data_IF_768660409343
#
_entry.id   IF_768660409343
#
_cell.length_a   1.000
_cell.length_b   1.000
_cell.length_c   1.000
_cell.angle_alpha   90.00
_cell.angle_beta   90.00
_cell.angle_gamma   90.00
#
_symmetry.space_group_name_H-M   'P 1'
#
loop_
_entity.id
_entity.type
_entity.pdbx_description
1 polymer ?
#
# COMPACT_ATOMS: atom_id res chain seq x y z
N UNK A 1 -43.46 -37.08 2.80
CA UNK A 1 -42.15 -37.56 1.88
C UNK A 1 -40.78 -37.47 3.08
N UNK A 2 -40.30 -38.61 3.65
CA UNK A 2 -39.53 -38.73 4.28
C UNK A 2 -37.61 -38.41 3.76
N UNK A 3 -37.01 -37.37 4.03
CA UNK A 3 -35.60 -37.28 3.45
C UNK A 3 -34.66 -38.12 3.90
N UNK A 4 -34.22 -39.14 3.32
CA UNK A 4 -33.46 -40.19 3.59
C UNK A 4 -32.02 -39.72 3.94
N UNK A 5 -31.54 -40.23 5.05
CA UNK A 5 -30.08 -40.07 5.71
C UNK A 5 -29.15 -39.93 4.28
N UNK A 6 -29.30 -40.83 3.34
CA UNK A 6 -28.12 -40.91 2.01
C UNK A 6 -28.80 -39.64 1.42
N UNK A 7 -29.87 -39.04 1.40
CA UNK A 7 -30.16 -37.75 0.18
C UNK A 7 -29.74 -36.31 1.00
N UNK A 8 -29.63 -36.67 2.28
CA UNK A 8 -28.70 -35.37 3.24
C UNK A 8 -27.53 -35.16 2.61
N UNK A 9 -26.99 -36.61 3.00
CA UNK A 9 -25.57 -36.66 2.68
C UNK A 9 -25.23 -36.30 1.48
N UNK A 10 -25.60 -36.61 0.45
CA UNK A 10 -25.45 -36.67 -0.91
C UNK A 10 -25.54 -34.67 -1.63
N UNK A 11 -26.35 -34.36 -0.86
CA UNK A 11 -26.54 -32.16 -0.56
C UNK A 11 -25.14 -31.42 0.08
N UNK A 12 -24.80 -32.18 1.01
CA UNK A 12 -23.85 -31.76 1.96
C UNK A 12 -22.75 -31.89 1.47
N UNK A 13 -22.12 -33.50 0.50
CA UNK A 13 -20.98 -33.55 -0.39
C UNK A 13 -20.74 -32.80 -1.25
N UNK A 14 -22.36 -32.40 -2.31
CA UNK A 14 -22.44 -31.19 -3.71
C UNK A 14 -22.02 -30.39 -2.83
N UNK A 15 -22.47 -29.67 -1.86
CA UNK A 15 -22.45 -28.22 -1.12
C UNK A 15 -20.79 -27.80 -1.12
N UNK A 16 -19.92 -29.00 -0.40
CA UNK A 16 -19.39 -28.77 0.06
C UNK A 16 -17.98 -29.36 -1.16
N UNK A 17 -18.29 -29.55 -2.68
CA UNK A 17 -17.57 -29.52 -3.53
C UNK A 17 -17.73 -28.22 -4.59
N UNK A 18 -18.87 -27.46 -4.48
CA UNK A 18 -19.47 -26.54 -4.82
C UNK A 18 -18.36 -25.41 -3.61
N UNK A 19 -18.25 -25.61 -3.13
CA UNK A 19 -17.58 -24.41 -2.43
C UNK A 19 -16.31 -24.59 -2.26
N UNK A 20 -15.93 -25.97 -2.21
CA UNK A 20 -14.23 -25.97 -3.08
C UNK A 20 -13.95 -25.45 -4.36
N UNK A 21 -14.72 -25.51 -5.22
CA UNK A 21 -15.15 -25.58 -6.48
C UNK A 21 -14.97 -23.55 -6.56
N UNK A 22 -15.65 -22.87 -6.19
CA UNK A 22 -15.43 -21.66 -5.70
C UNK A 22 -14.49 -20.86 -5.21
N UNK A 23 -13.96 -21.58 -4.20
CA UNK A 23 -12.35 -21.06 -3.77
C UNK A 23 -11.25 -21.89 -4.80
N UNK A 24 -11.65 -22.56 -5.28
CA UNK A 24 -10.07 -23.07 -6.29
C UNK A 24 -10.48 -22.00 -7.85
N UNK A 25 -12.12 -21.71 -8.17
CA UNK A 25 -11.73 -20.85 -9.17
C UNK A 25 -11.46 -19.05 -8.61
N UNK A 26 -11.96 -19.17 -7.27
CA UNK A 26 -10.97 -17.81 -6.49
C UNK A 26 -9.78 -17.83 -6.36
N UNK A 27 -9.43 -18.48 -6.18
CA UNK A 27 -7.34 -18.72 -5.87
C UNK A 27 -6.90 -18.74 -7.17
N UNK A 28 -7.66 -18.85 -8.32
CA UNK A 28 -7.50 -19.21 -9.92
C UNK A 28 -7.29 -18.03 -10.62
N UNK A 29 -8.33 -16.94 -10.32
CA UNK A 29 -8.06 -15.72 -10.62
C UNK A 29 -7.62 -15.12 -9.57
N UNK A 30 -7.58 -15.42 -8.51
CA UNK A 30 -6.45 -14.24 -7.69
C UNK A 30 -5.05 -14.52 -8.40
N UNK A 31 -4.66 -15.21 -8.41
CA UNK A 31 -3.16 -16.47 -8.92
C UNK A 31 -3.13 -15.94 -10.55
N UNK A 32 -4.27 -15.54 -11.30
CA UNK A 32 -3.53 -14.40 -12.48
C UNK A 32 -3.93 -13.12 -11.92
N UNK A 33 -4.52 -12.29 -11.20
CA UNK A 33 -4.76 -11.36 -10.98
C UNK A 33 -3.54 -10.78 -9.78
N UNK A 34 -2.48 -11.87 -9.16
CA UNK A 34 -1.54 -11.50 -8.53
C UNK A 34 0.06 -11.53 -9.54
N UNK A 35 0.01 -12.22 -10.31
CA UNK A 35 0.80 -12.30 -12.17
C UNK A 35 0.87 -11.35 -12.89
N UNK A 36 -0.28 -10.36 -12.48
CA UNK A 36 -0.70 -8.91 -13.60
C UNK A 36 0.72 -8.23 -12.61
N UNK A 37 0.40 -7.73 -11.48
CA UNK A 37 1.04 -7.17 -10.18
C UNK A 37 3.00 -7.54 -10.45
N UNK A 38 3.58 -6.61 -11.11
CA UNK A 38 5.29 -6.67 -10.78
C UNK A 38 6.02 -6.47 -9.84
N UNK A 39 5.09 -5.87 -8.66
CA UNK A 39 6.03 -4.78 -7.69
C UNK A 39 5.19 -4.23 -6.59
N UNK A 40 5.65 -4.36 -5.00
CA UNK A 40 5.20 -3.94 -4.05
C UNK A 40 5.67 -2.77 -3.32
N UNK A 41 5.15 -1.75 -3.66
CA UNK A 41 6.03 -0.62 -2.87
C UNK A 41 5.76 -0.19 -1.76
N UNK A 42 5.10 -0.94 -0.43
CA UNK A 42 4.64 -0.42 1.00
C UNK A 42 5.43 -2.02 1.35
N UNK A 43 6.22 -1.95 2.17
CA UNK A 43 6.38 -3.01 2.90
C UNK A 43 7.85 -2.92 3.76
N UNK A 44 7.28 -3.51 5.26
CA UNK A 44 8.01 -2.96 6.66
C UNK A 44 8.99 -4.06 6.95
N UNK A 45 10.09 -3.77 7.98
CA UNK A 45 11.34 -4.93 8.07
C UNK A 45 11.26 -4.73 9.49
N UNK A 46 12.02 -5.08 10.21
CA UNK A 46 11.87 -4.70 11.88
C UNK A 46 12.63 -3.67 12.35
N UNK A 47 12.99 -3.09 11.26
CA UNK A 47 13.38 -1.37 11.22
C UNK A 47 11.93 -0.34 11.78
N UNK A 48 11.03 -0.86 11.38
CA UNK A 48 9.45 -0.39 11.43
C UNK A 48 8.98 -0.44 12.97
N UNK A 49 9.68 -1.00 13.99
CA UNK A 49 9.65 -0.86 15.41
C UNK A 49 8.68 -1.72 15.71
N UNK A 50 7.11 -2.10 15.69
CA UNK A 50 6.20 -2.99 15.38
C UNK A 50 6.19 -3.88 14.12
N UNK A 51 5.45 -5.58 14.63
CA UNK A 51 4.32 -5.68 13.87
C UNK A 51 5.49 -7.11 13.22
N UNK A 52 6.64 -6.68 13.09
CA UNK A 52 7.64 -7.62 11.72
C UNK A 52 8.86 -8.16 12.64
N UNK A 53 9.24 -8.99 12.10
CA UNK A 53 10.75 -9.92 12.50
C UNK A 53 11.56 -9.65 11.06
N UNK A 54 11.25 -9.44 10.06
CA UNK A 54 11.44 -9.77 8.79
C UNK A 54 12.67 -8.53 8.74
N UNK A 55 13.98 -9.29 8.01
CA UNK A 55 15.16 -8.68 7.50
C UNK A 55 14.65 -8.42 6.13
N UNK A 56 15.47 -6.96 5.62
CA UNK A 56 15.36 -7.18 3.76
C UNK A 56 15.45 -8.37 2.87
N UNK A 57 16.47 -9.22 3.41
CA UNK A 57 16.44 -10.57 2.71
C UNK A 57 16.18 -11.51 2.53
N UNK A 58 14.67 -11.82 3.87
CA UNK A 58 13.72 -12.10 4.33
C UNK A 58 12.72 -11.72 2.90
N UNK A 59 12.48 -10.34 3.33
CA UNK A 59 11.35 -9.89 2.23
C UNK A 59 11.80 -10.19 0.98
N UNK A 60 13.48 -9.61 0.23
CA UNK A 60 13.29 -10.21 -0.96
C UNK A 60 13.79 -11.46 -1.52
N UNK A 61 13.62 -12.26 -0.93
CA UNK A 61 13.44 -14.07 -0.86
C UNK A 61 12.07 -14.15 -1.17
N UNK A 62 11.04 -13.84 -0.23
CA UNK A 62 9.48 -13.85 -0.76
C UNK A 62 9.23 -13.59 -1.50
N UNK A 63 9.28 -12.41 -1.72
CA UNK A 63 9.06 -11.24 -2.98
C UNK A 63 9.53 -12.54 -3.86
N UNK A 64 10.65 -13.09 -4.48
CA UNK A 64 10.98 -13.51 -6.01
C UNK A 64 10.36 -15.21 -5.64
N UNK A 65 10.29 -15.89 -4.43
CA UNK A 65 9.00 -17.20 -4.28
C UNK A 65 7.98 -16.77 -5.03
N UNK A 66 7.39 -15.41 -4.80
CA UNK A 66 5.92 -15.43 -5.57
C UNK A 66 6.27 -14.53 -6.85
N UNK A 67 7.13 -14.32 -7.42
CA UNK A 67 7.08 -13.99 -8.62
C UNK A 67 7.35 -12.73 -9.17
N UNK A 68 7.57 -11.48 -7.47
CA UNK A 68 7.43 -10.15 -7.63
C UNK A 68 9.03 -9.75 -8.45
N UNK A 69 9.06 -8.36 -9.18
CA UNK A 69 10.42 -8.53 -9.70
C UNK A 69 11.00 -7.07 -8.98
N UNK A 70 9.96 -6.48 -8.16
CA UNK A 70 10.59 -5.79 -7.28
C UNK A 70 9.49 -5.19 -6.13
N UNK A 71 10.47 -4.65 -5.01
CA UNK A 71 9.68 -4.43 -3.58
C UNK A 71 10.18 -2.87 -3.56
N UNK A 72 9.57 -2.41 -2.33
CA UNK A 72 9.73 -0.68 -2.03
C UNK A 72 9.79 -1.36 -0.21
N UNK A 73 11.27 -0.88 0.29
CA UNK A 73 11.57 -0.80 1.34
C UNK A 73 11.41 0.54 2.40
N UNK A 74 9.96 0.59 3.04
CA UNK A 74 9.31 1.89 3.84
C UNK A 74 9.06 1.73 4.49
N UNK A 75 10.21 1.37 5.76
CA UNK A 75 9.85 1.44 7.16
C UNK A 75 9.63 2.73 7.55
N UNK A 76 8.53 2.66 8.94
CA UNK A 76 8.39 4.06 9.49
C UNK A 76 9.12 4.77 9.84
N UNK A 77 8.82 5.84 9.56
CA UNK A 77 9.95 6.94 9.83
C UNK A 77 9.81 7.54 11.23
N UNK A 78 11.07 8.27 12.20
CA UNK A 78 11.93 8.34 13.54
C UNK A 78 10.50 8.51 14.56
N UNK A 79 9.51 9.10 13.90
CA UNK A 79 8.86 9.65 15.50
C UNK A 79 7.34 8.67 15.18
N UNK A 80 7.77 7.22 14.69
CA UNK A 80 6.66 6.28 15.01
C UNK A 80 7.81 5.44 16.38
N UNK A 81 6.98 4.88 17.41
CA UNK A 81 7.40 4.50 18.72
C UNK A 81 7.93 2.89 18.57
N UNK A 82 9.21 2.91 18.45
CA UNK A 82 9.94 1.71 17.98
C UNK A 82 10.52 1.82 16.96
N UNK A 83 9.90 2.98 15.87
CA UNK A 83 10.79 2.82 14.52
C UNK A 83 12.51 3.28 14.70
N UNK A 84 13.32 2.68 13.47
CA UNK A 84 14.38 3.29 13.13
C UNK A 84 14.66 4.84 13.49
N UNK A 85 16.07 4.93 14.11
CA UNK A 85 16.44 5.93 14.04
C UNK A 85 17.01 6.89 12.27
N UNK A 86 16.94 7.94 12.67
CA UNK A 86 16.98 9.13 10.78
C UNK A 86 18.19 8.44 10.30
N UNK A 87 19.49 7.89 11.15
CA UNK A 87 20.63 7.42 10.76
C UNK A 87 20.56 5.63 9.41
N UNK A 88 19.50 5.49 10.35
CA UNK A 88 18.80 4.08 9.38
C UNK A 88 18.48 4.50 7.40
N UNK A 89 17.44 5.19 8.18
CA UNK A 89 17.39 5.64 7.12
C UNK A 89 18.67 6.73 5.94
N UNK A 90 19.41 7.21 6.34
CA UNK A 90 20.70 7.58 5.80
C UNK A 90 21.61 6.33 5.05
N UNK A 91 21.50 5.56 6.10
CA UNK A 91 22.47 4.43 5.29
C UNK A 91 21.95 3.52 4.80
N UNK A 92 20.89 3.44 3.85
CA UNK A 92 20.11 2.68 2.64
C UNK A 92 20.77 3.25 1.41
N UNK A 93 21.29 4.72 1.30
CA UNK A 93 21.65 5.05 0.27
C UNK A 93 23.05 3.56 -0.11
N UNK A 94 23.32 3.05 0.54
CA UNK A 94 24.58 2.56 0.86
C UNK A 94 24.26 0.86 0.33
N UNK A 95 23.34 0.65 0.50
CA UNK A 95 22.69 -0.61 0.66
C UNK A 95 21.94 -1.41 -1.15
N UNK A 96 22.93 -2.40 -1.27
CA UNK A 96 22.69 -3.14 -2.61
C UNK A 96 21.12 -3.05 -3.15
N UNK A 97 21.03 -2.79 -4.16
CA UNK A 97 19.68 -2.42 -5.03
C UNK A 97 19.07 -3.83 -5.88
N UNK A 98 19.80 -4.25 -5.64
CA UNK A 98 19.28 -5.54 -5.93
C UNK A 98 19.52 -6.86 -4.74
N UNK A 99 18.67 -7.77 -5.07
CA UNK A 99 18.60 -8.86 -3.79
C UNK A 99 17.97 -10.23 -4.40
N UNK A 100 18.48 -11.42 -4.06
CA UNK A 100 17.96 -12.37 -4.72
C UNK A 100 16.92 -12.36 -5.79
N UNK A 101 17.49 -11.71 -6.60
CA UNK A 101 17.26 -11.52 -8.28
C UNK A 101 16.15 -10.09 -8.63
N UNK A 102 16.03 -10.03 -7.27
CA UNK A 102 14.62 -8.65 -7.23
C UNK A 102 14.87 -7.52 -6.96
N UNK A 103 14.57 -6.37 -7.65
CA UNK A 103 15.04 -5.24 -7.44
C UNK A 103 14.82 -4.66 -6.17
N UNK A 104 15.29 -3.65 -5.32
CA UNK A 104 15.22 -3.21 -3.80
C UNK A 104 14.88 -1.55 -4.24
N UNK A 105 13.98 -1.29 -3.63
CA UNK A 105 13.86 0.08 -3.94
C UNK A 105 13.68 0.70 -2.24
N UNK A 106 14.60 1.82 -1.97
CA UNK A 106 14.53 2.48 -0.14
C UNK A 106 13.68 3.47 -0.45
N UNK A 107 12.92 3.31 0.60
CA UNK A 107 12.23 4.77 1.19
C UNK A 107 11.78 5.25 2.17
N UNK A 108 10.89 5.29 2.50
CA UNK A 108 10.37 5.65 4.17
C UNK A 108 8.73 6.05 3.80
N UNK A 109 8.32 5.47 4.86
CA UNK A 109 6.67 5.84 5.18
C UNK A 109 6.96 6.86 6.22
N UNK A 110 7.38 8.23 5.80
CA UNK A 110 7.24 9.46 6.96
C UNK A 110 5.86 9.95 7.39
N UNK A 111 6.22 9.95 8.67
CA UNK A 111 4.80 10.32 9.26
C UNK A 111 4.89 11.82 8.96
N UNK A 112 3.40 12.21 9.04
CA UNK A 112 3.72 13.38 8.89
C UNK A 112 2.97 14.38 10.11
N UNK A 113 3.39 15.37 10.75
CA UNK A 113 3.54 15.91 11.86
C UNK A 113 2.30 16.88 13.00
N UNK A 114 2.23 17.47 11.68
CA UNK A 114 1.24 18.78 12.25
C UNK A 114 0.49 18.94 10.72
N UNK A 115 -0.27 20.27 10.99
CA UNK A 115 -1.28 20.49 9.80
C UNK A 115 0.05 21.65 8.35
N UNK A 116 0.64 21.60 9.14
CA UNK A 116 1.62 21.97 7.51
C UNK A 116 2.27 21.36 6.63
N UNK A 117 2.35 19.82 7.26
CA UNK A 117 2.63 18.97 6.65
C UNK A 117 3.79 18.63 6.68
N UNK A 118 4.73 18.87 8.11
CA UNK A 118 6.23 18.71 8.51
C UNK A 118 6.56 17.23 8.65
N UNK A 119 7.29 16.83 8.02
CA UNK A 119 7.97 14.86 7.98
C UNK A 119 8.84 14.93 9.39
N UNK A 120 8.93 13.75 9.73
CA UNK A 120 9.11 13.24 10.93
C UNK A 120 10.93 12.74 10.37
N UNK A 121 11.72 13.21 8.86
CA UNK A 121 12.71 13.15 8.50
C UNK A 121 13.25 14.20 7.59
N UNK A 122 14.20 14.55 8.33
CA UNK A 122 15.07 15.92 7.59
C UNK A 122 15.45 15.62 5.61
N UNK A 123 14.91 16.72 5.38
CA UNK A 123 15.20 16.96 4.05
C UNK A 123 16.62 16.00 3.41
N UNK A 124 17.86 16.37 4.13
CA UNK A 124 19.11 15.78 3.75
C UNK A 124 19.04 14.14 3.78
N UNK A 125 18.05 13.76 4.76
CA UNK A 125 17.63 12.40 4.48
C UNK A 125 16.80 11.83 3.23
N UNK A 126 15.52 12.55 3.37
CA UNK A 126 15.17 11.97 1.81
C UNK A 126 15.81 12.20 0.71
N UNK A 127 16.67 13.28 0.50
CA UNK A 127 17.08 13.31 -1.19
C UNK A 127 17.92 11.87 -1.05
N UNK A 128 18.43 11.31 0.06
CA UNK A 128 18.94 10.06 -0.33
C UNK A 128 18.16 8.87 -0.67
N UNK A 129 17.11 8.95 -0.50
CA UNK A 129 16.36 7.95 -0.43
C UNK A 129 15.81 7.54 -2.05
N UNK A 130 15.29 6.64 -2.66
CA UNK A 130 14.53 6.15 -4.34
C UNK A 130 13.10 7.04 -4.26
N UNK A 131 12.32 6.88 -2.98
CA UNK A 131 11.30 7.78 -2.55
C UNK A 131 10.34 7.68 -1.65
N UNK A 132 9.38 8.57 -1.14
CA UNK A 132 8.53 8.52 -0.23
C UNK A 132 7.42 8.59 0.09
N UNK A 133 7.09 7.43 0.99
CA UNK A 133 5.52 7.92 1.20
C UNK A 133 5.10 8.87 2.71
N UNK A 134 4.18 9.29 2.36
CA UNK A 134 3.62 10.09 3.35
C UNK A 134 2.56 9.74 4.43
N UNK A 135 2.34 9.29 4.94
CA UNK A 135 1.39 8.88 6.11
C UNK A 135 1.13 9.51 7.37
N UNK A 136 -0.08 9.64 7.84
CA UNK A 136 -0.86 9.76 9.31
C UNK A 136 -0.77 8.62 9.95
N UNK A 137 -0.59 8.64 11.31
CA UNK A 137 -0.63 7.66 12.21
C UNK A 137 -1.13 8.55 13.35
N UNK A 138 -1.93 7.71 14.19
CA UNK A 138 -2.28 8.18 15.90
C UNK A 138 -1.16 8.66 16.82
N UNK A 139 -0.28 8.02 16.92
CA UNK A 139 0.83 7.90 17.46
C UNK A 139 1.55 9.38 17.43
N UNK A 140 1.40 9.68 15.83
CA UNK A 140 2.45 11.12 15.49
C UNK A 140 1.88 12.15 15.18
N UNK A 141 0.85 12.13 14.71
CA UNK A 141 -0.69 12.90 14.40
C UNK A 141 -1.71 13.12 15.13
N UNK A 142 -2.46 14.18 15.38
CA UNK A 142 -3.30 14.36 16.05
C UNK A 142 -4.30 14.99 14.80
N UNK A 143 -5.54 14.01 14.56
CA UNK A 143 -6.52 14.35 13.86
C UNK A 143 -6.84 15.76 13.81
N UNK A 144 -7.31 16.41 12.45
CA UNK A 144 -7.84 17.37 12.22
C UNK A 144 -8.98 17.69 11.71
N UNK A 145 -9.20 18.79 11.71
CA UNK A 145 -10.52 18.50 10.59
C UNK A 145 -10.12 18.60 9.63
N UNK A 146 -11.56 17.66 8.38
CA UNK A 146 -11.04 17.15 7.27
C UNK A 146 -10.25 18.25 6.42
N UNK A 147 -10.19 19.68 6.23
CA UNK A 147 -9.73 20.68 5.92
C UNK A 147 -7.95 20.74 6.33
N UNK A 148 -7.85 20.64 7.51
CA UNK A 148 -6.56 20.72 8.15
C UNK A 148 -5.81 19.35 7.74
N UNK A 149 -6.69 18.10 7.71
CA UNK A 149 -5.61 16.94 7.19
C UNK A 149 -5.22 16.98 6.01
N UNK A 150 -6.19 17.86 5.26
CA UNK A 150 -5.91 17.92 3.63
C UNK A 150 -5.00 19.10 2.92
N UNK A 151 -4.66 19.81 3.73
CA UNK A 151 -4.08 20.64 4.20
C UNK A 151 -2.86 20.41 4.27
N UNK A 152 -2.54 19.57 5.40
CA UNK A 152 -0.93 18.46 5.53
C UNK A 152 -0.45 17.50 5.00
N UNK A 153 -1.41 17.04 4.27
CA UNK A 153 -1.41 15.90 2.94
C UNK A 153 -0.62 17.19 1.47
N UNK A 154 -1.30 17.97 1.65
CA UNK A 154 -0.86 18.97 0.47
C UNK A 154 0.48 19.40 0.04
N UNK A 155 0.86 20.48 1.74
CA UNK A 155 1.44 20.40 2.08
C UNK A 155 2.98 20.05 1.84
N UNK A 156 3.21 18.51 2.37
CA UNK A 156 4.22 17.34 2.46
C UNK A 156 4.39 17.27 1.29
N UNK A 157 3.14 16.88 -0.30
CA UNK A 157 3.62 16.40 -1.00
C UNK A 157 4.62 17.59 -2.11
N UNK A 158 4.61 18.51 -1.52
CA UNK A 158 5.85 19.77 -1.66
C UNK A 158 7.07 19.46 -2.18
N UNK A 159 7.34 18.35 -1.34
CA UNK A 159 8.99 17.70 -1.36
C UNK A 159 8.96 16.94 -2.12
N UNK A 160 9.44 16.59 -3.19
CA UNK A 160 10.36 16.06 -4.81
C UNK A 160 10.23 14.45 -4.15
N UNK A 161 10.59 14.29 -3.19
CA UNK A 161 10.86 12.59 -2.86
C UNK A 161 9.80 12.26 -2.32
N UNK A 162 8.85 13.12 -2.05
CA UNK A 162 7.34 12.36 -1.67
C UNK A 162 7.01 11.89 -3.17
N UNK A 163 6.15 10.74 -2.92
CA UNK A 163 5.86 10.35 -4.64
C UNK A 163 4.49 9.01 -3.96
N UNK A 164 4.39 8.63 -2.90
CA UNK A 164 3.06 8.04 -2.62
C UNK A 164 2.06 9.04 -1.46
N UNK A 165 1.38 8.97 -1.02
CA UNK A 165 0.10 9.19 -0.27
C UNK A 165 -0.28 8.12 0.65
N UNK A 166 0.01 7.25 1.26
CA UNK A 166 0.31 6.06 2.18
C UNK A 166 -1.33 6.07 3.05
N UNK A 167 -2.21 5.23 2.68
CA UNK A 167 -3.53 4.86 3.60
C UNK A 167 -4.39 6.04 3.82
N UNK A 168 -4.56 7.27 3.33
CA UNK A 168 -5.20 8.32 3.55
C UNK A 168 -7.24 8.01 3.23
N UNK A 169 -7.03 6.45 3.33
CA UNK A 169 -8.47 6.24 3.60
C UNK A 169 -8.62 5.86 5.01
N UNK A 170 -7.92 5.95 5.82
CA UNK A 170 -7.99 5.58 7.62
C UNK A 170 -9.38 6.62 7.96
N UNK A 171 -10.27 6.07 8.27
CA UNK A 171 -11.69 7.01 8.95
C UNK A 171 -11.15 7.91 9.99
N UNK A 172 -9.73 7.78 10.92
CA UNK A 172 -9.73 9.10 11.45
C UNK A 172 -8.52 9.93 11.02
N UNK A 173 -8.50 10.03 10.46
CA UNK A 173 -7.88 11.20 9.52
C UNK A 173 -8.91 11.72 8.14
N UNK A 174 -10.26 11.99 8.31
CA UNK A 174 -11.05 12.67 6.86
C UNK A 174 -9.95 13.43 6.29
N UNK A 175 -10.33 13.39 5.35
CA UNK A 175 -9.94 14.48 3.69
C UNK A 175 -10.68 14.52 2.63
N UNK A 176 -10.33 15.89 1.66
CA UNK A 176 -11.50 15.83 1.19
C UNK A 176 -10.36 15.65 -0.42
N UNK A 177 -11.08 13.88 -1.07
CA UNK A 177 -10.42 13.50 -1.62
C UNK A 177 -10.31 14.29 -2.95
N UNK A 178 -11.28 14.72 -3.60
CA UNK A 178 -11.38 15.62 -4.23
C UNK A 178 -9.87 16.41 -4.51
N UNK A 179 -9.67 17.16 -3.59
CA UNK A 179 -8.92 18.36 -3.42
C UNK A 179 -7.67 17.50 -3.29
N UNK A 180 -7.57 16.62 -2.55
CA UNK A 180 -6.19 15.52 -2.41
C UNK A 180 -5.58 15.22 -3.95
N UNK A 181 -6.55 14.65 -4.78
CA UNK A 181 -6.19 14.27 -5.93
C UNK A 181 -5.87 15.18 -7.48
N UNK A 182 -6.22 16.25 -7.11
CA UNK A 182 -5.90 17.51 -7.73
C UNK A 182 -5.01 17.49 -7.68
N UNK A 183 -4.38 17.86 -6.43
CA UNK A 183 -2.72 18.20 -5.35
C UNK A 183 -1.65 17.18 -6.03
N UNK A 184 -2.19 15.52 -5.53
CA UNK A 184 -1.48 14.63 -5.82
C UNK A 184 -1.29 14.49 -7.46
N UNK A 185 -1.95 14.82 -8.73
CA UNK A 185 -1.51 15.11 -10.11
C UNK A 185 -1.01 16.55 -9.97
N UNK A 186 -0.90 17.64 -9.71
CA UNK A 186 0.11 18.48 -9.59
C UNK A 186 1.44 18.64 -9.56
N UNK A 187 1.50 17.66 -8.34
CA UNK A 187 2.77 17.65 -7.64
C UNK A 187 3.51 15.85 -8.12
N UNK A 188 2.97 15.86 -8.80
CA UNK A 188 3.88 13.77 -9.12
C UNK A 188 3.68 12.68 -7.89
N UNK A 189 2.33 13.01 -7.82
CA UNK A 189 2.01 12.32 -6.38
C UNK A 189 1.14 11.16 -6.55
N UNK A 190 1.18 9.71 -6.40
CA UNK A 190 0.07 8.69 -6.45
C UNK A 190 -0.24 8.38 -5.11
N UNK A 191 -1.96 8.11 -5.20
CA UNK A 191 -2.34 7.83 -4.01
C UNK A 191 -2.60 6.25 -3.93
N UNK A 192 -2.63 5.74 -2.42
CA UNK A 192 -2.35 4.48 -2.69
C UNK A 192 -3.75 3.45 -1.90
N UNK A 193 -3.70 2.62 -2.95
CA UNK A 193 -5.31 1.86 -2.73
C UNK A 193 -4.59 0.54 -1.84
N UNK A 194 -4.86 0.70 -0.06
CA UNK A 194 -3.83 -0.07 0.81
C UNK A 194 -4.48 -1.18 1.06
N UNK A 195 -3.78 -2.67 0.81
CA UNK A 195 -4.45 -3.88 0.62
C UNK A 195 -4.79 -4.21 2.68
N UNK A 196 -3.98 -3.71 3.70
CA UNK A 196 -3.93 -3.69 5.19
C UNK A 196 -5.40 -2.99 5.20
N UNK A 197 -5.58 -1.80 4.68
CA UNK A 197 -6.76 -1.11 5.17
C UNK A 197 -8.06 -1.89 4.76
N UNK A 198 -8.24 -2.48 3.75
CA UNK A 198 -9.50 -3.18 3.33
C UNK A 198 -8.91 -4.54 3.60
N UNK A 199 -8.85 -5.17 4.32
CA UNK A 199 -8.70 -6.44 5.44
C UNK A 199 -9.46 -6.54 6.34
N UNK A 200 -10.90 -7.28 6.44
CA UNK A 200 -11.66 -7.77 7.43
C UNK A 200 -10.81 -7.16 8.83
N UNK A 201 -9.22 -7.84 9.09
CA UNK A 201 -8.72 -7.14 10.03
C UNK A 201 -8.26 -5.81 10.46
N UNK A 202 -8.35 -5.28 9.49
CA UNK A 202 -7.28 -3.91 9.39
C UNK A 202 -8.50 -2.96 10.70
N UNK A 203 -7.28 -1.85 11.09
CA UNK A 203 -7.83 -1.21 12.03
C UNK A 203 -8.33 -0.01 12.02
N UNK A 204 -8.51 0.48 10.67
CA UNK A 204 -8.54 1.86 10.05
C UNK A 204 -9.84 2.15 9.88
N UNK A 205 -10.65 1.04 10.74
CA UNK A 205 -12.01 1.12 10.23
C UNK A 205 -12.62 0.72 9.34
N UNK A 206 -14.07 1.12 9.17
CA UNK A 206 -14.91 0.94 7.59
C UNK A 206 -14.04 1.78 6.25
N UNK A 207 -12.79 1.42 5.72
CA UNK A 207 -12.49 2.45 5.15
C UNK A 207 -13.05 2.17 3.05
N UNK A 208 -14.40 1.74 3.30
CA UNK A 208 -14.38 1.35 2.38
C UNK A 208 -14.96 2.42 0.95
N UNK A 209 -16.37 3.64 1.90
CA UNK A 209 -16.06 4.60 1.44
C UNK A 209 -15.55 5.79 0.64
N UNK A 210 -14.26 5.50 1.80
CA UNK A 210 -13.14 6.20 1.03
C UNK A 210 -12.38 5.94 0.49
N UNK A 211 -12.23 4.67 0.29
CA UNK A 211 -11.62 4.29 -1.05
C UNK A 211 -12.04 4.23 -2.55
N UNK A 212 -13.84 4.12 -2.07
CA UNK A 212 -14.72 4.50 -3.39
C UNK A 212 -14.34 6.06 -4.09
N UNK A 213 -14.66 6.96 -2.47
CA UNK A 213 -14.11 8.25 -3.00
C UNK A 213 -12.97 8.73 -3.64
N UNK A 214 -11.63 7.69 -3.45
CA UNK A 214 -10.49 8.24 -3.60
C UNK A 214 -10.25 7.15 -5.61
N UNK A 215 -10.55 6.76 -5.65
CA UNK A 215 -11.15 5.46 -6.81
C UNK A 215 -11.58 6.72 -7.75
N UNK A 216 -12.66 6.88 -7.35
CA UNK A 216 -13.96 8.09 -8.05
C UNK A 216 -13.45 8.95 -8.56
N UNK A 217 -12.45 9.98 -7.81
CA UNK A 217 -11.77 11.12 -7.78
C UNK A 217 -10.56 10.67 -8.53
N UNK A 218 -9.56 9.54 -8.48
CA UNK A 218 -8.75 9.54 -9.77
C UNK A 218 -9.20 9.10 -10.64
N UNK A 219 -10.25 8.33 -11.35
CA UNK A 219 -10.71 8.40 -12.22
C UNK A 219 -11.16 9.14 -13.34
N UNK A 220 -12.11 10.51 -12.39
CA UNK A 220 -11.91 11.68 -13.08
C UNK A 220 -11.33 12.20 -13.41
N UNK A 221 -10.23 12.24 -12.65
CA UNK A 221 -9.11 13.04 -13.15
C UNK A 221 -7.98 12.54 -13.90
N UNK A 222 -8.38 11.13 -14.39
CA UNK A 222 -7.37 10.48 -15.14
C UNK A 222 -5.98 10.57 -14.28
N UNK A 223 -5.68 10.17 -13.08
CA UNK A 223 -4.97 9.90 -12.24
C UNK A 223 -4.56 8.39 -11.51
N UNK A 224 -3.48 7.99 -11.75
CA UNK A 224 -2.49 6.72 -11.30
C UNK A 224 -2.87 6.36 -10.08
N UNK A 225 -3.20 5.28 -9.58
CA UNK A 225 -2.53 4.79 -8.06
C UNK A 225 -2.12 3.80 -8.18
N UNK A 226 -1.23 3.18 -7.03
CA UNK A 226 -0.47 2.19 -6.76
C UNK A 226 -1.09 1.36 -5.51
N UNK A 227 -1.11 -0.17 -5.97
CA UNK A 227 -1.81 -1.09 -4.85
C UNK A 227 -0.46 -1.31 -4.19
N UNK A 228 -0.91 -1.63 -2.71
CA UNK A 228 0.34 -1.83 -1.88
C UNK A 228 -0.45 -2.69 -0.53
N UNK A 229 0.82 -3.77 0.13
CA UNK A 229 0.39 -4.25 0.72
C UNK A 229 0.47 -4.20 2.50
N UNK A 230 0.91 -3.14 2.13
CA UNK A 230 1.71 -2.69 4.16
C UNK A 230 1.67 -3.77 4.97
N UNK A 231 2.83 -4.44 4.23
CA UNK A 231 2.87 -5.67 5.06
C UNK A 231 3.80 -5.50 5.68
N UNK A 232 3.43 -6.27 7.15
CA UNK A 232 4.12 -6.19 8.21
C UNK A 232 4.72 -7.87 8.59
N UNK A 233 4.76 -8.88 7.58
CA UNK A 233 5.22 -10.06 7.75
C UNK A 233 5.00 -10.75 6.58
N UNK A 234 6.26 -12.00 6.26
CA UNK A 234 6.46 -12.70 5.26
C UNK A 234 5.13 -13.00 4.50
N UNK A 235 4.13 -13.49 5.02
CA UNK A 235 3.01 -14.09 4.24
C UNK A 235 1.81 -12.81 3.61
N UNK A 236 2.11 -11.67 4.24
CA UNK A 236 1.43 -10.54 3.32
C UNK A 236 2.10 -9.78 2.49
N UNK A 237 3.37 -9.69 1.91
CA UNK A 237 4.07 -9.33 0.89
C UNK A 237 3.65 -9.81 -0.64
N UNK A 238 3.05 -8.86 -1.29
CA UNK A 238 2.75 -8.88 -2.70
C UNK A 238 1.10 -9.05 -2.06
N UNK A 239 0.70 -9.17 -1.16
CA UNK A 239 -1.21 -9.42 -1.00
C UNK A 239 -1.87 -8.38 -1.61
N UNK A 240 -2.26 -8.36 -2.76
CA UNK A 240 -3.74 -7.16 -3.17
C UNK A 240 -4.75 -7.63 -3.59
N UNK A 241 -4.99 -8.46 -2.67
CA UNK A 241 -6.44 -9.23 -2.53
C UNK A 241 -7.72 -8.17 -2.65
N UNK A 242 -7.62 -7.68 -1.72
CA UNK A 242 -8.47 -6.50 -1.25
C UNK A 242 -8.24 -5.09 -1.82
N UNK A 243 -7.54 -4.78 -2.33
CA UNK A 243 -7.21 -3.85 -3.09
C UNK A 243 -7.56 -3.99 -4.53
N UNK A 244 -7.20 -5.28 -4.90
CA UNK A 244 -7.90 -5.48 -6.10
C UNK A 244 -9.11 -5.74 -6.31
N UNK A 245 -10.08 -6.14 -5.89
CA UNK A 245 -11.60 -6.53 -5.24
C UNK A 245 -12.19 -4.89 -5.55
N UNK A 246 -11.16 -4.32 -4.42
CA UNK A 246 -11.89 -2.50 -4.65
C UNK A 246 -12.17 -1.77 -6.32
N UNK A 247 -10.52 -2.48 -6.69
CA UNK A 247 -10.47 -1.91 -8.20
C UNK A 247 -11.25 -2.46 -9.53
N UNK A 248 -12.02 -3.43 -9.23
CA UNK A 248 -12.90 -4.23 -10.04
C UNK A 248 -14.22 -3.72 -9.66
N UNK A 249 -14.80 -3.94 -8.05
CA UNK A 249 -16.11 -3.26 -7.72
C UNK A 249 -16.07 -1.86 -8.00
N UNK A 250 -15.20 -1.52 -8.27
CA UNK A 250 -15.41 0.14 -8.51
C UNK A 250 -15.26 0.64 -10.09
N UNK A 251 -15.45 -0.62 -10.90
CA UNK A 251 -14.72 -0.25 -12.11
C UNK A 251 -13.43 0.61 -13.15
N UNK A 252 -12.50 0.77 -12.01
CA UNK A 252 -11.30 1.45 -11.69
C UNK A 252 -10.37 1.00 -12.60
N UNK A 253 -10.57 1.78 -13.85
CA UNK A 253 -9.28 1.54 -15.25
C UNK A 253 -7.73 0.71 -15.00
N UNK A 254 -7.93 -0.37 -15.10
CA UNK A 254 -6.42 -0.98 -14.99
C UNK A 254 -5.28 -0.66 -15.38
N UNK A 255 -5.31 0.39 -16.71
CA UNK A 255 -4.30 1.12 -16.88
C UNK A 255 -4.05 1.99 -16.33
N UNK A 256 -5.05 2.35 -15.24
CA UNK A 256 -4.55 3.44 -13.79
C UNK A 256 -3.62 2.93 -12.61
N UNK A 257 -3.73 1.66 -13.17
CA UNK A 257 -2.76 0.89 -11.88
C UNK A 257 -1.23 0.35 -12.23
N UNK A 258 -0.35 1.36 -11.57
CA UNK A 258 1.20 1.09 -11.72
C UNK A 258 1.72 0.21 -11.55
N UNK A 259 1.30 -0.72 -10.92
CA UNK A 259 1.51 -1.92 -10.57
C UNK A 259 2.11 -2.81 -11.72
N UNK A 260 1.33 -2.75 -12.72
CA UNK A 260 1.03 -3.75 -13.70
C UNK A 260 2.71 -3.62 -14.55
N UNK A 261 3.66 -2.91 -14.83
CA UNK A 261 4.79 -2.56 -14.94
C UNK A 261 6.12 -1.80 -13.91
N UNK A 262 6.93 -2.58 -13.53
CA UNK A 262 7.93 -1.74 -12.73
C UNK A 262 8.85 -0.32 -13.31
N UNK A 263 8.52 -0.66 -14.72
CA UNK A 263 9.38 0.20 -15.62
C UNK A 263 8.51 1.50 -15.49
N UNK A 264 7.20 1.54 -15.81
CA UNK A 264 6.31 2.68 -15.41
C UNK A 264 6.39 3.52 -14.22
N UNK A 265 6.55 2.58 -13.08
CA UNK A 265 6.96 3.00 -12.20
C UNK A 265 8.07 3.73 -11.97
N UNK A 266 9.16 2.79 -12.19
CA UNK A 266 10.60 3.41 -12.16
C UNK A 266 10.96 5.05 -13.29
N UNK A 267 9.93 5.00 -13.80
CA UNK A 267 9.82 6.35 -14.59
C UNK A 267 8.86 7.44 -13.79
N UNK A 268 8.10 7.06 -13.28
CA UNK A 268 7.16 8.11 -12.24
C UNK A 268 8.03 8.50 -11.35
N UNK A 269 8.82 7.77 -10.71
CA UNK A 269 9.35 7.91 -9.44
C UNK A 269 11.00 9.13 -10.06
N UNK A 270 10.92 9.26 -11.64
CA UNK A 270 12.25 10.11 -12.13
C UNK A 270 11.54 11.37 -12.57
N UNK A 271 9.93 11.41 -12.52
CA UNK A 271 9.59 12.67 -13.03
C UNK A 271 9.79 13.80 -11.57
N UNK A 272 10.23 15.36 -11.93
CA UNK A 272 10.65 16.01 -10.94
C UNK A 272 8.97 17.25 -11.07
#
# INVERSE_FOLDING_TARGET
MKITCTDKLKKDIVSIAYSLFLRYNSNRNFMKGLAMYQFDPHIHTISSGHGTNCTITDIAKQAASIGLLMVGITDHGPATPGAGRASYFRNLAYAPKTRCGIEILYGAEANILDSNGTLDLEDEILEVLDYVIISMHQPTYKPGTTEENTFAYINAMKHPKVKIIGHCDDVKFPVDYEALVIAAKHYDVLLEINNASLSPDGYRGDVSGNVKSILEACKKHNHPVVLSSDSHGLANIGNFQYAFEAIKTNHFPESLVLNSSKELFNTFLQNK
#
